data_IF_461886984570
#
_entry.id   IF_461886984570
#
_cell.length_a   1.000
_cell.length_b   1.000
_cell.length_c   1.000
_cell.angle_alpha   90.00
_cell.angle_beta   90.00
_cell.angle_gamma   90.00
#
_symmetry.space_group_name_H-M   'P 1'
#
loop_
_entity.id
_entity.type
_entity.pdbx_description
1 polymer ?
#
# COMPACT_ATOMS: atom_id res chain seq x y z
N UNK A 1 -0.96 -16.16 11.33
CA UNK A 1 0.32 -15.62 12.81
C UNK A 1 1.00 -16.96 13.23
N UNK A 2 1.81 -17.13 13.00
CA UNK A 2 2.64 -18.14 13.74
C UNK A 2 2.41 -18.33 15.68
N UNK A 3 1.49 -19.82 15.58
CA UNK A 3 1.41 -20.03 16.77
C UNK A 3 2.74 -20.35 17.27
N UNK A 4 3.01 -19.45 18.51
CA UNK A 4 4.43 -20.31 19.22
C UNK A 4 3.59 -21.84 20.07
N UNK A 5 4.43 -23.25 20.62
CA UNK A 5 3.54 -24.23 20.88
C UNK A 5 3.10 -23.62 22.25
N UNK A 6 2.17 -24.40 22.83
CA UNK A 6 1.54 -24.10 24.40
C UNK A 6 2.70 -24.14 25.29
N UNK A 7 3.58 -25.01 25.08
CA UNK A 7 4.37 -25.27 26.07
C UNK A 7 5.94 -24.11 26.10
N UNK A 8 6.20 -23.94 25.05
CA UNK A 8 7.46 -22.51 24.65
C UNK A 8 6.70 -20.89 25.25
N UNK A 9 5.32 -20.99 25.21
CA UNK A 9 4.14 -19.87 25.95
C UNK A 9 4.57 -20.18 27.53
N UNK A 10 4.71 -20.57 28.12
CA UNK A 10 4.55 -20.81 29.57
C UNK A 10 5.74 -20.17 30.12
N UNK A 11 6.71 -20.86 28.89
CA UNK A 11 8.65 -20.54 29.23
C UNK A 11 8.58 -18.91 29.24
N UNK A 12 8.04 -18.51 28.06
CA UNK A 12 8.00 -17.01 27.19
C UNK A 12 8.02 -16.45 28.35
N UNK A 13 8.76 -15.38 28.93
CA UNK A 13 9.11 -14.20 29.37
C UNK A 13 10.32 -13.19 28.82
N UNK A 14 9.93 -12.83 27.69
CA UNK A 14 10.54 -11.50 27.38
C UNK A 14 10.54 -10.27 28.00
N UNK A 15 11.38 -9.58 28.37
CA UNK A 15 11.55 -7.91 28.81
C UNK A 15 11.12 -6.89 27.91
N UNK A 16 9.70 -6.99 27.84
CA UNK A 16 8.75 -6.18 26.78
C UNK A 16 8.92 -4.64 27.14
N UNK A 17 8.91 -4.47 28.73
CA UNK A 17 9.13 -3.07 28.86
C UNK A 17 10.62 -2.68 28.45
N UNK A 18 11.32 -3.35 28.87
CA UNK A 18 12.95 -3.04 28.51
C UNK A 18 13.31 -2.72 26.75
N UNK A 19 12.56 -3.61 26.29
CA UNK A 19 12.62 -3.32 24.49
C UNK A 19 11.90 -2.59 24.09
N UNK A 20 11.08 -1.97 24.42
CA UNK A 20 9.81 -0.40 24.25
C UNK A 20 11.17 1.01 24.54
N UNK A 21 11.51 0.42 25.86
CA UNK A 21 12.48 2.12 26.50
C UNK A 21 13.37 1.79 25.77
N UNK A 22 14.33 0.99 25.18
CA UNK A 22 15.86 1.04 24.19
C UNK A 22 14.80 1.55 23.16
N UNK A 23 13.78 0.79 22.13
CA UNK A 23 13.16 1.23 21.17
C UNK A 23 13.08 2.85 20.90
N UNK A 24 12.39 3.27 22.16
CA UNK A 24 11.89 4.60 22.29
C UNK A 24 13.11 5.46 22.68
N UNK A 25 14.29 5.22 23.15
CA UNK A 25 15.64 6.07 23.28
C UNK A 25 16.00 6.15 21.93
N UNK A 26 16.53 5.05 21.12
CA UNK A 26 16.92 4.96 19.69
C UNK A 26 16.14 6.02 19.34
N UNK A 27 15.00 5.93 19.36
CA UNK A 27 14.33 6.70 18.12
C UNK A 27 14.18 8.27 18.42
N UNK A 28 14.13 8.56 20.09
CA UNK A 28 14.45 9.90 20.42
C UNK A 28 15.72 10.47 19.39
N UNK A 29 16.88 9.90 20.27
CA UNK A 29 18.07 10.56 19.53
C UNK A 29 18.46 10.48 18.37
N UNK A 30 17.41 9.80 17.19
CA UNK A 30 17.50 9.75 15.70
C UNK A 30 16.71 10.97 15.44
N UNK A 31 15.47 11.25 16.43
CA UNK A 31 14.91 12.70 15.95
C UNK A 31 15.84 13.89 16.18
N UNK A 32 16.45 13.87 17.63
CA UNK A 32 17.33 14.66 17.58
C UNK A 32 18.10 15.13 16.73
N UNK A 33 19.06 13.96 16.29
CA UNK A 33 20.32 14.12 15.30
C UNK A 33 19.89 14.47 13.58
N UNK A 34 18.24 14.41 13.43
CA UNK A 34 17.47 14.92 12.75
C UNK A 34 17.04 16.73 12.59
N UNK A 35 16.68 16.78 13.98
CA UNK A 35 16.42 18.03 14.36
C UNK A 35 17.36 19.30 14.37
N UNK A 36 18.73 18.40 14.69
CA UNK A 36 20.21 18.76 14.88
C UNK A 36 20.82 19.54 13.36
N UNK A 37 20.60 18.41 12.03
CA UNK A 37 20.76 18.34 10.91
C UNK A 37 19.56 19.46 10.31
N UNK A 38 18.90 19.60 10.57
CA UNK A 38 17.68 20.52 9.92
C UNK A 38 18.13 22.21 10.62
N UNK A 39 18.72 22.07 11.42
CA UNK A 39 19.07 23.44 11.97
C UNK A 39 17.70 24.70 12.30
N UNK A 40 17.99 26.03 11.97
CA UNK A 40 16.83 27.17 12.13
C UNK A 40 15.61 26.77 10.59
N UNK A 41 15.99 25.87 10.05
CA UNK A 41 14.77 26.22 8.98
C UNK A 41 13.74 26.38 9.37
N UNK A 42 12.93 27.52 9.04
CA UNK A 42 11.40 27.79 9.20
C UNK A 42 11.21 27.01 8.02
N UNK A 43 9.88 26.04 8.63
CA UNK A 43 9.39 24.91 7.33
C UNK A 43 7.73 24.76 7.82
N UNK A 44 6.88 25.32 7.79
CA UNK A 44 5.60 24.55 7.91
C UNK A 44 5.11 23.19 7.52
N UNK A 45 4.70 22.81 8.52
CA UNK A 45 4.11 21.18 8.25
C UNK A 45 3.08 21.01 8.64
N UNK A 46 2.54 20.29 7.89
CA UNK A 46 0.74 20.02 7.84
C UNK A 46 0.75 18.58 8.09
N UNK A 47 0.12 18.44 8.65
CA UNK A 47 -0.73 16.72 9.09
C UNK A 47 -2.06 16.96 8.69
N UNK A 48 -2.58 15.90 7.81
CA UNK A 48 -3.81 16.12 7.61
C UNK A 48 -4.29 14.70 7.26
N UNK A 49 -5.65 14.44 7.88
CA UNK A 49 -6.22 12.89 7.85
C UNK A 49 -6.99 12.88 6.92
N UNK A 50 -6.96 12.32 5.62
CA UNK A 50 -7.09 12.52 3.98
C UNK A 50 -7.33 10.75 4.33
N UNK A 51 -8.47 10.68 2.65
CA UNK A 51 -8.32 9.41 2.17
C UNK A 51 -7.39 9.99 0.74
N UNK A 52 -6.96 9.28 0.33
CA UNK A 52 -5.95 9.45 -0.76
C UNK A 52 -6.34 9.59 -2.22
N UNK A 53 -7.91 9.06 -1.88
CA UNK A 53 -8.78 8.86 -3.31
C UNK A 53 -9.57 10.17 -3.53
N UNK A 54 -9.53 11.04 -2.48
CA UNK A 54 -10.02 12.65 -2.63
C UNK A 54 -9.20 14.03 -2.34
N UNK A 55 -8.55 13.58 -1.15
CA UNK A 55 -7.23 14.76 -0.61
C UNK A 55 -8.21 15.97 -0.23
N UNK A 56 -9.45 15.93 0.40
CA UNK A 56 -10.29 17.13 0.18
C UNK A 56 -9.59 18.40 0.95
N UNK A 57 -8.60 18.43 1.79
CA UNK A 57 -7.76 19.39 2.57
C UNK A 57 -7.07 19.71 1.93
N UNK A 58 -6.32 19.31 0.55
CA UNK A 58 -5.18 19.68 0.03
C UNK A 58 -5.90 20.42 -1.02
N UNK A 59 -5.00 21.95 -1.20
CA UNK A 59 -5.66 22.80 -2.27
C UNK A 59 -5.51 22.21 -3.88
N UNK A 60 -5.99 21.90 -4.82
CA UNK A 60 -5.67 21.85 -6.00
C UNK A 60 -4.17 23.05 -6.66
N UNK A 61 -3.42 22.35 -7.38
CA UNK A 61 -2.06 22.43 -7.84
C UNK A 61 -1.54 23.26 -7.08
N UNK A 62 -1.28 22.84 -6.11
CA UNK A 62 -0.66 23.28 -5.10
C UNK A 62 1.12 22.95 -5.35
N UNK A 63 1.00 21.18 -5.12
CA UNK A 63 2.48 20.51 -5.06
C UNK A 63 2.90 20.41 -5.90
N UNK A 64 3.96 20.94 -6.06
CA UNK A 64 5.00 20.77 -6.54
C UNK A 64 6.05 18.78 -7.04
N UNK A 65 5.87 18.30 -5.84
CA UNK A 65 6.42 17.09 -5.94
C UNK A 65 5.97 16.35 -4.58
N UNK A 66 5.26 15.13 -5.02
CA UNK A 66 4.78 14.05 -4.09
C UNK A 66 5.67 12.53 -4.39
N UNK A 67 5.71 11.98 -2.83
CA UNK A 67 6.95 10.78 -2.66
C UNK A 67 5.71 9.84 -1.91
N UNK A 68 5.61 9.03 -2.53
CA UNK A 68 4.36 7.84 -1.82
C UNK A 68 4.91 6.57 -2.56
N UNK A 69 4.22 5.59 -1.62
CA UNK A 69 4.49 4.02 -1.42
C UNK A 69 2.76 3.66 -0.96
N UNK A 70 1.62 3.77 -2.16
CA UNK A 70 0.51 2.79 -1.82
C UNK A 70 0.91 1.38 -1.47
N UNK A 71 -0.45 1.02 -0.66
CA UNK A 71 -0.70 -0.36 -0.27
C UNK A 71 -0.43 -1.31 -1.64
N UNK A 72 0.89 -2.44 -1.19
CA UNK A 72 1.33 -3.51 -2.18
C UNK A 72 -0.15 -4.18 -2.90
N UNK A 73 -1.09 -3.93 -2.73
CA UNK A 73 -2.49 -4.90 -2.81
C UNK A 73 -3.60 -4.43 -1.82
N UNK A 74 -4.79 -5.37 -2.10
CA UNK A 74 -5.65 -5.60 -1.00
C UNK A 74 -5.39 -5.97 0.18
N UNK A 75 -5.91 -5.99 1.36
CA UNK A 75 -5.91 -6.79 2.76
C UNK A 75 -6.18 -8.41 2.07
N UNK A 76 -7.15 -8.53 1.49
CA UNK A 76 -7.31 -10.02 0.94
C UNK A 76 -6.45 -10.78 0.11
N UNK A 77 -5.67 -10.27 -0.54
CA UNK A 77 -5.13 -10.68 -1.89
C UNK A 77 -3.62 -10.73 -1.79
N UNK A 78 -3.07 -9.57 -0.79
CA UNK A 78 -1.68 -9.44 -0.30
C UNK A 78 -1.18 -10.01 1.11
N UNK A 79 -1.65 -8.05 1.68
CA UNK A 79 -1.43 -8.31 3.15
C UNK A 79 -2.52 -7.79 4.01
N UNK A 80 -2.97 -8.71 4.77
CA UNK A 80 -4.12 -8.10 5.74
C UNK A 80 -3.53 -7.18 6.57
N UNK A 81 -3.94 -6.06 6.27
CA UNK A 81 -3.78 -4.62 6.59
C UNK A 81 -4.65 -4.43 7.96
N UNK A 82 -5.89 -4.96 7.55
CA UNK A 82 -6.96 -4.46 8.50
C UNK A 82 -6.66 -5.38 9.28
N UNK A 83 -6.65 -6.87 9.67
CA UNK A 83 -6.37 -8.13 10.22
C UNK A 83 -5.12 -7.75 11.81
N UNK A 84 -4.13 -7.07 10.94
CA UNK A 84 -2.95 -6.49 11.09
C UNK A 84 -2.68 -5.51 11.99
N UNK A 85 -3.77 -4.36 11.77
CA UNK A 85 -4.02 -2.98 12.74
C UNK A 85 -4.94 -3.37 13.42
N UNK A 86 -6.27 -3.93 13.57
CA UNK A 86 -7.63 -3.52 14.52
C UNK A 86 -6.86 -4.20 16.15
N UNK A 87 -6.09 -4.86 16.58
CA UNK A 87 -5.82 -5.03 17.81
C UNK A 87 -5.17 -3.93 18.33
N UNK A 88 -4.37 -3.19 17.71
CA UNK A 88 -3.53 -2.04 17.92
C UNK A 88 -4.36 -0.86 18.09
N UNK A 89 -5.42 -0.84 17.25
CA UNK A 89 -6.41 0.24 16.88
C UNK A 89 -7.63 -0.15 18.40
N UNK A 90 -7.82 -1.06 18.73
CA UNK A 90 -8.79 -1.56 19.75
C UNK A 90 -8.02 -0.86 20.82
N UNK A 91 -6.95 -1.11 20.79
CA UNK A 91 -6.05 -0.49 22.34
C UNK A 91 -5.64 0.72 22.80
N UNK A 92 -5.78 1.79 21.57
CA UNK A 92 -5.30 3.00 21.36
C UNK A 92 -6.43 3.77 21.92
N UNK A 93 -7.79 3.49 22.13
CA UNK A 93 -8.57 4.13 22.89
C UNK A 93 -9.07 5.63 22.22
N UNK A 94 -8.85 5.51 20.62
CA UNK A 94 -9.27 6.80 19.77
C UNK A 94 -10.39 7.15 20.20
N UNK A 95 -10.34 8.36 20.08
CA UNK A 95 -11.31 9.29 20.67
C UNK A 95 -12.32 9.31 19.47
N UNK A 96 -11.85 9.36 18.19
CA UNK A 96 -12.68 9.18 17.12
C UNK A 96 -13.07 8.53 16.22
N UNK A 97 -12.94 6.87 16.88
CA UNK A 97 -12.81 6.08 16.04
C UNK A 97 -13.65 4.96 16.58
N UNK A 98 -15.28 4.63 16.61
CA UNK A 98 -15.93 3.51 17.18
C UNK A 98 -15.64 2.13 17.09
N UNK A 99 -15.94 1.50 17.38
CA UNK A 99 -15.33 0.25 17.70
C UNK A 99 -15.83 -0.70 16.42
N UNK A 100 -17.14 -0.21 15.73
CA UNK A 100 -17.87 -0.40 14.36
C UNK A 100 -16.89 -0.51 13.55
N UNK A 101 -16.28 0.61 13.34
CA UNK A 101 -14.94 1.01 12.07
C UNK A 101 -13.98 0.12 12.01
N UNK A 102 -13.82 0.18 13.52
CA UNK A 102 -11.75 -0.97 13.76
C UNK A 102 -12.72 -2.38 13.26
N UNK A 103 -13.90 -2.92 13.84
CA UNK A 103 -14.00 -4.27 13.11
C UNK A 103 -14.26 -3.80 11.91
N UNK A 104 -14.84 -3.05 10.70
CA UNK A 104 -15.34 -2.97 9.73
C UNK A 104 -14.02 -2.39 8.97
N UNK A 105 -12.84 -2.00 9.23
CA UNK A 105 -11.59 -1.33 8.55
C UNK A 105 -11.41 -1.62 7.37
N UNK A 106 -11.51 -3.26 7.13
CA UNK A 106 -11.27 -3.35 5.33
C UNK A 106 -11.80 -3.42 4.34
N UNK A 107 -13.66 -2.43 4.91
CA UNK A 107 -14.28 -2.37 4.19
C UNK A 107 -13.98 -0.79 3.55
N UNK A 108 -13.18 0.46 4.54
CA UNK A 108 -12.66 1.48 4.31
C UNK A 108 -11.37 1.87 3.61
N UNK A 109 -10.28 0.92 3.38
CA UNK A 109 -9.38 0.24 3.44
C UNK A 109 -9.65 0.51 1.74
N UNK A 110 -8.35 0.66 0.57
CA UNK A 110 -8.10 0.72 -0.86
C UNK A 110 -8.20 -1.11 -0.93
N UNK A 111 -9.55 -1.14 -2.01
CA UNK A 111 -9.79 -2.51 -2.32
C UNK A 111 -10.84 -3.26 -1.30
N UNK A 112 -11.24 -2.24 -0.70
CA UNK A 112 -12.22 -2.72 0.05
C UNK A 112 -14.03 -2.84 -0.29
N UNK A 113 -14.16 -2.72 -1.26
CA UNK A 113 -15.67 -2.93 -2.14
C UNK A 113 -15.68 -4.45 -2.89
N UNK A 114 -16.80 -4.82 -2.52
CA UNK A 114 -16.88 -6.08 -3.05
C UNK A 114 -17.74 -6.62 -4.66
N UNK A 115 -17.06 -7.13 -5.61
CA UNK A 115 -17.74 -7.17 -6.65
C UNK A 115 -17.93 -8.98 -7.02
N UNK A 116 -18.81 -9.16 -5.89
CA UNK A 116 -19.24 -11.11 -5.69
C UNK A 116 -19.86 -11.97 -7.16
N UNK A 117 -20.51 -10.63 -7.34
CA UNK A 117 -21.40 -11.06 -9.33
C UNK A 117 -20.59 -10.30 -10.10
N UNK A 118 -19.17 -10.18 -10.27
CA UNK A 118 -18.37 -9.80 -11.44
C UNK A 118 -18.24 -8.12 -11.28
N UNK A 119 -17.64 -7.39 -12.53
CA UNK A 119 -17.22 -5.66 -12.02
C UNK A 119 -17.15 -5.61 -13.79
N UNK A 120 -17.73 -4.55 -14.53
CA UNK A 120 -17.14 -4.11 -15.76
C UNK A 120 -16.10 -3.18 -15.59
N UNK A 121 -15.42 -3.95 -16.76
CA UNK A 121 -13.63 -3.71 -16.33
C UNK A 121 -13.81 -1.81 -17.55
N UNK A 122 -13.28 -0.74 -16.75
CA UNK A 122 -13.56 0.29 -17.16
C UNK A 122 -12.30 1.15 -16.71
N UNK A 123 -11.75 0.36 -16.19
CA UNK A 123 -9.99 1.08 -15.89
C UNK A 123 -9.20 1.11 -17.09
N UNK A 124 -8.26 1.93 -17.55
CA UNK A 124 -7.50 2.53 -18.71
C UNK A 124 -6.05 1.67 -18.21
N UNK A 125 -6.00 0.84 -18.37
CA UNK A 125 -4.71 -0.15 -18.38
C UNK A 125 -5.05 -1.46 -19.42
N UNK A 126 -4.31 -1.31 -20.45
CA UNK A 126 -4.51 -3.10 -21.15
C UNK A 126 -3.91 -3.96 -20.60
N UNK A 127 -2.40 -3.61 -19.47
CA UNK A 127 -1.65 -4.79 -18.64
C UNK A 127 -2.85 -5.23 -17.58
N UNK A 128 -3.26 -4.36 -17.07
CA UNK A 128 -4.29 -4.87 -16.32
C UNK A 128 -5.75 -5.78 -16.67
N UNK A 129 -6.37 -5.26 -17.35
CA UNK A 129 -7.38 -5.90 -18.37
C UNK A 129 -6.55 -7.61 -18.79
N UNK A 130 -5.44 -7.65 -19.29
CA UNK A 130 -4.74 -8.62 -19.97
C UNK A 130 -4.13 -10.01 -18.36
N UNK A 131 -4.47 -8.88 -17.53
CA UNK A 131 -4.09 -10.23 -16.11
C UNK A 131 -5.60 -10.81 -15.34
N UNK A 132 -6.43 -10.07 -15.31
CA UNK A 132 -7.57 -10.04 -14.92
C UNK A 132 -8.37 -11.09 -15.65
N UNK A 133 -8.06 -10.96 -17.01
CA UNK A 133 -8.55 -12.29 -17.60
C UNK A 133 -7.88 -13.38 -17.93
N UNK A 134 -6.59 -13.32 -17.52
CA UNK A 134 -5.72 -15.12 -17.28
C UNK A 134 -6.67 -15.04 -15.86
N UNK A 135 -6.80 -13.84 -14.52
CA UNK A 135 -7.31 -14.54 -13.43
C UNK A 135 -8.58 -15.39 -13.59
N UNK A 136 -9.38 -14.71 -14.20
CA UNK A 136 -10.83 -15.20 -14.61
C UNK A 136 -10.57 -16.55 -15.85
N UNK A 137 -9.61 -17.13 -16.01
CA UNK A 137 -9.85 -18.19 -16.78
C UNK A 137 -10.12 -19.57 -15.55
N UNK A 138 -9.88 -19.46 -14.69
CA UNK A 138 -10.39 -20.21 -13.53
C UNK A 138 -11.90 -19.57 -13.29
N UNK A 139 -12.90 -20.32 -13.26
CA UNK A 139 -14.21 -19.45 -13.05
C UNK A 139 -14.72 -19.30 -11.64
N UNK A 140 -13.72 -20.50 -10.75
CA UNK A 140 -13.54 -19.96 -9.02
C UNK A 140 -12.99 -19.05 -8.75
N UNK A 141 -12.43 -17.99 -9.83
CA UNK A 141 -11.73 -16.80 -9.62
C UNK A 141 -12.25 -15.36 -10.01
N UNK A 142 -13.60 -15.74 -9.56
CA UNK A 142 -14.59 -14.37 -9.57
C UNK A 142 -14.43 -13.47 -8.74
N UNK A 143 -14.40 -13.95 -7.31
CA UNK A 143 -14.63 -12.92 -6.33
C UNK A 143 -13.10 -12.41 -5.95
N UNK A 144 -11.90 -13.15 -6.59
CA UNK A 144 -10.41 -12.89 -6.55
C UNK A 144 -10.01 -11.84 -7.29
N UNK A 145 -10.68 -11.96 -8.28
CA UNK A 145 -10.28 -10.89 -10.00
C UNK A 145 -11.20 -9.63 -9.46
N UNK A 146 -12.58 -9.74 -8.75
CA UNK A 146 -13.06 -8.20 -7.98
C UNK A 146 -12.43 -7.98 -7.21
N UNK A 147 -11.80 -8.69 -5.86
CA UNK A 147 -11.04 -7.66 -4.86
C UNK A 147 -9.42 -7.30 -5.84
N UNK A 148 -9.00 -7.53 -6.83
CA UNK A 148 -7.85 -6.98 -7.88
C UNK A 148 -8.25 -5.84 -8.14
N UNK A 149 -9.54 -6.16 -8.92
CA UNK A 149 -9.86 -5.30 -9.51
C UNK A 149 -10.49 -3.74 -8.91
N UNK A 150 -10.92 -4.25 -7.51
CA UNK A 150 -11.62 -3.57 -6.46
C UNK A 150 -10.54 -2.13 -6.30
N UNK A 151 -9.41 -3.20 -5.64
CA UNK A 151 -8.19 -2.36 -5.06
C UNK A 151 -7.19 -1.27 -6.64
N UNK A 152 -7.11 -1.97 -7.84
CA UNK A 152 -6.92 -1.01 -9.04
C UNK A 152 -8.00 -0.30 -9.08
N UNK A 153 -8.89 -0.26 -8.73
CA UNK A 153 -10.35 1.05 -9.52
C UNK A 153 -10.06 2.04 -7.85
N UNK A 154 -9.37 1.66 -6.51
CA UNK A 154 -9.37 2.79 -5.79
C UNK A 154 -7.81 3.64 -5.96
N UNK A 155 -6.99 2.76 -6.65
CA UNK A 155 -5.41 3.32 -7.24
C UNK A 155 -6.28 4.28 -8.02
N UNK A 156 -6.55 3.70 -9.23
CA UNK A 156 -6.66 4.81 -10.18
C UNK A 156 -7.51 5.97 -9.02
N UNK A 157 -8.36 6.30 -8.87
CA UNK A 157 -9.35 7.64 -7.98
C UNK A 157 -7.64 8.23 -7.21
N UNK A 158 -7.03 7.67 -6.42
CA UNK A 158 -5.98 7.87 -5.95
C UNK A 158 -4.90 8.52 -7.23
N UNK A 159 -4.14 8.21 -7.91
CA UNK A 159 -3.46 8.70 -9.00
C UNK A 159 -4.40 9.85 -9.60
N UNK A 160 -5.85 9.57 -9.84
CA UNK A 160 -6.61 11.26 -9.79
C UNK A 160 -6.68 12.02 -9.47
N UNK A 161 -6.79 11.84 -7.93
CA UNK A 161 -6.98 12.84 -7.07
C UNK A 161 -5.53 13.62 -6.56
N UNK A 162 -4.46 12.56 -6.47
CA UNK A 162 -3.05 13.05 -6.34
C UNK A 162 -2.97 14.00 -7.29
N UNK A 163 -2.55 13.50 -8.85
CA UNK A 163 -2.84 14.34 -9.89
C UNK A 163 -2.96 15.74 -9.63
N UNK A 164 -4.64 16.03 -9.41
CA UNK A 164 -5.23 17.22 -9.62
C UNK A 164 -4.42 18.09 -8.60
N UNK A 165 -3.74 17.59 -7.33
CA UNK A 165 -3.50 18.35 -6.42
C UNK A 165 -2.03 18.82 -6.96
N UNK A 166 -1.00 18.30 -8.00
CA UNK A 166 0.27 18.73 -8.64
C UNK A 166 -0.03 19.83 -9.59
N UNK A 167 0.85 20.43 -9.40
CA UNK A 167 1.27 22.16 -10.18
C UNK A 167 1.38 21.41 -11.56
N UNK A 168 1.27 22.18 -13.21
CA UNK A 168 2.24 21.71 -14.25
C UNK A 168 3.08 21.18 -13.79
N UNK A 169 3.89 20.79 -14.66
CA UNK A 169 5.59 19.89 -14.36
C UNK A 169 5.88 19.82 -13.05
N UNK A 170 5.10 19.43 -12.00
CA UNK A 170 5.42 18.81 -11.28
C UNK A 170 6.42 17.37 -11.62
N UNK A 171 6.45 16.00 -9.94
CA UNK A 171 7.15 14.97 -10.29
C UNK A 171 6.34 14.20 -9.30
N UNK A 172 6.10 12.71 -9.59
CA UNK A 172 5.45 11.72 -8.85
C UNK A 172 6.58 10.75 -8.70
N UNK A 173 6.78 10.53 -7.81
CA UNK A 173 7.85 9.35 -7.41
C UNK A 173 6.70 8.09 -6.85
N UNK A 174 6.69 7.05 -7.20
CA UNK A 174 6.02 5.98 -6.63
C UNK A 174 6.65 4.96 -6.52
N UNK A 175 6.96 4.59 -4.82
CA UNK A 175 7.17 3.07 -4.74
C UNK A 175 6.76 1.79 -4.71
N UNK A 176 6.72 1.20 -5.77
CA UNK A 176 5.65 0.20 -6.11
C UNK A 176 6.31 -1.18 -6.27
N UNK A 177 5.70 -2.45 -5.75
CA UNK A 177 6.15 -3.44 -5.83
C UNK A 177 5.24 -4.25 -6.94
N UNK A 178 5.50 -5.24 -7.90
CA UNK A 178 4.50 -6.16 -8.79
C UNK A 178 4.52 -7.18 -7.26
N UNK A 179 3.22 -7.49 -7.41
CA UNK A 179 2.50 -8.98 -6.85
C UNK A 179 2.03 -10.08 -7.71
N UNK A 180 2.00 -10.80 -7.22
CA UNK A 180 1.29 -12.53 -7.59
C UNK A 180 -0.16 -12.64 -6.77
N UNK A 181 -0.90 -12.34 -7.65
CA UNK A 181 -2.44 -13.23 -7.61
C UNK A 181 -2.58 -14.67 -8.30
N UNK A 182 -2.97 -15.96 -8.04
CA UNK A 182 -3.19 -16.98 -8.60
C UNK A 182 -2.68 -17.35 -9.53
N UNK A 183 -1.20 -16.98 -9.58
CA UNK A 183 0.03 -17.01 -10.31
C UNK A 183 0.37 -16.37 -11.61
N UNK A 184 -0.61 -15.11 -11.63
CA UNK A 184 -0.67 -14.21 -12.14
C UNK A 184 0.45 -13.19 -11.66
N UNK A 185 1.55 -12.38 -12.61
CA UNK A 185 2.03 -11.35 -12.42
C UNK A 185 1.13 -10.12 -12.34
N UNK A 186 0.87 -9.36 -11.48
CA UNK A 186 0.34 -7.92 -11.33
C UNK A 186 1.42 -7.08 -11.68
N UNK A 187 1.78 -6.76 -12.36
CA UNK A 187 2.78 -5.62 -12.87
C UNK A 187 2.45 -3.97 -12.78
N UNK A 188 2.28 -4.10 -11.28
CA UNK A 188 1.49 -2.52 -11.10
C UNK A 188 2.61 -1.74 -11.27
N UNK A 189 3.72 -1.51 -11.57
CA UNK A 189 4.94 -0.74 -11.84
C UNK A 189 3.89 -0.30 -13.63
N UNK A 190 3.82 -0.96 -14.51
CA UNK A 190 2.94 -1.17 -15.82
C UNK A 190 2.20 -0.48 -15.42
N UNK A 191 0.85 -0.88 -14.50
CA UNK A 191 -0.82 -0.47 -14.71
C UNK A 191 -0.39 1.06 -14.18
N UNK A 192 0.24 1.26 -13.50
CA UNK A 192 0.38 2.81 -12.68
C UNK A 192 0.42 4.04 -13.64
N UNK A 193 1.76 3.21 -14.70
CA UNK A 193 2.24 4.43 -15.96
C UNK A 193 1.06 4.23 -16.85
N UNK A 194 0.16 3.05 -17.37
CA UNK A 194 -0.89 3.70 -17.76
C UNK A 194 -1.80 4.09 -17.39
N UNK A 195 -2.30 3.62 -16.21
CA UNK A 195 -3.27 4.74 -15.92
C UNK A 195 -3.18 5.84 -15.25
N UNK A 196 -1.66 6.79 -15.69
CA UNK A 196 -1.40 7.72 -15.11
C UNK A 196 -1.50 8.53 -16.28
N UNK A 197 -0.80 8.32 -17.14
CA UNK A 197 -1.15 8.91 -18.63
C UNK A 197 -2.82 9.12 -19.41
N UNK A 198 -3.76 8.90 -18.63
CA UNK A 198 -5.00 9.41 -18.77
C UNK A 198 -5.61 10.75 -18.33
N UNK A 199 -4.51 11.28 -16.94
CA UNK A 199 -4.54 11.98 -15.89
C UNK A 199 -3.95 13.17 -16.67
N UNK A 200 -2.78 13.16 -17.92
CA UNK A 200 -1.63 14.14 -18.34
C UNK A 200 -0.80 13.70 -17.43
N UNK A 201 -0.08 12.74 -16.61
CA UNK A 201 1.33 12.09 -16.19
C UNK A 201 2.06 11.12 -17.57
N UNK A 202 3.38 11.46 -17.51
CA UNK A 202 4.37 10.90 -18.56
C UNK A 202 5.34 10.36 -17.69
N UNK A 203 5.48 9.13 -18.34
CA UNK A 203 6.72 8.17 -17.39
C UNK A 203 7.97 9.14 -17.84
N UNK A 204 8.69 9.20 -17.10
CA UNK A 204 9.91 10.09 -16.98
C UNK A 204 10.86 8.62 -16.79
N UNK A 205 11.09 7.99 -15.93
CA UNK A 205 11.84 6.69 -15.92
C UNK A 205 11.23 5.75 -14.73
N UNK A 206 12.01 4.44 -14.62
CA UNK A 206 11.80 3.36 -13.65
C UNK A 206 13.22 3.01 -13.15
N UNK A 207 12.91 3.35 -11.99
CA UNK A 207 14.62 2.69 -11.08
C UNK A 207 14.02 1.82 -10.19
N UNK A 208 14.84 0.77 -10.87
CA UNK A 208 15.17 -1.21 -10.18
C UNK A 208 15.61 -0.92 -8.21
N UNK A 209 14.86 -1.80 -7.40
CA UNK A 209 15.87 -1.88 -6.29
C UNK A 209 15.63 -2.71 -5.52
N UNK A 210 16.67 -3.32 -4.89
CA UNK A 210 16.11 -4.58 -3.71
C UNK A 210 15.73 -4.03 -2.76
N UNK A 211 14.90 -4.90 -2.00
CA UNK A 211 14.28 -4.59 -0.49
C UNK A 211 15.54 -4.85 0.30
N UNK A 212 16.24 -4.06 1.05
CA UNK A 212 17.58 -5.18 1.65
C UNK A 212 17.11 -5.64 3.37
N UNK A 213 16.26 -5.23 3.62
CA UNK A 213 15.59 -5.52 5.20
C UNK A 213 14.31 -5.95 5.20
N UNK A 214 13.80 -7.32 4.86
CA UNK A 214 12.43 -7.95 4.36
C UNK A 214 12.02 -7.87 6.28
N UNK A 215 11.25 -7.12 6.56
CA UNK A 215 10.35 -8.04 7.79
C UNK A 215 9.22 -9.02 7.36
N UNK A 216 8.61 -9.06 6.43
CA UNK A 216 7.78 -10.35 6.26
C UNK A 216 8.65 -11.62 5.57
N UNK A 217 8.46 -12.53 5.66
CA UNK A 217 8.92 -13.99 4.84
C UNK A 217 9.44 -13.86 3.10
N UNK A 218 10.49 -13.91 3.38
CA UNK A 218 10.72 -14.51 1.79
C UNK A 218 9.98 -15.42 1.05
N UNK A 219 9.12 -16.10 1.67
CA UNK A 219 8.26 -17.45 0.89
C UNK A 219 7.08 -17.55 1.32
N UNK A 220 5.84 -17.19 0.27
CA UNK A 220 4.46 -17.60 1.10
C UNK A 220 4.18 -18.98 0.37
N UNK A 221 2.82 -19.73 1.02
CA UNK A 221 2.42 -21.02 0.87
C UNK A 221 0.93 -20.32 0.41
N UNK A 222 1.08 -19.97 -1.39
CA UNK A 222 -0.59 -19.00 -1.33
C UNK A 222 -1.65 -20.09 -1.60
N UNK A 223 -1.57 -21.83 -1.35
CA UNK A 223 -2.28 -22.99 -1.69
C UNK A 223 -2.39 -23.59 -0.49
N UNK A 224 -1.69 -23.15 1.08
CA UNK A 224 -1.89 -24.27 1.93
C UNK A 224 -1.78 -25.39 1.87
N UNK A 225 -1.10 -26.07 0.80
CA UNK A 225 -0.18 -26.92 0.24
C UNK A 225 0.60 -27.23 0.81
N UNK A 226 0.95 -28.06 1.81
CA UNK A 226 2.13 -28.64 2.21
C UNK A 226 3.31 -28.74 1.49
N UNK A 227 4.32 -27.57 1.27
CA UNK A 227 5.35 -27.90 -0.08
C UNK A 227 5.51 -26.84 -1.57
N UNK A 228 4.16 -26.28 -1.76
CA UNK A 228 4.42 -25.25 -2.14
C UNK A 228 4.32 -24.05 -1.66
N UNK A 229 5.76 -23.48 -2.03
CA UNK A 229 6.14 -22.16 -2.01
C UNK A 229 6.83 -21.01 -2.91
N UNK A 230 5.73 -20.01 -2.77
CA UNK A 230 5.72 -18.80 -3.92
C UNK A 230 7.42 -18.10 -3.53
N UNK A 231 8.00 -17.38 -4.13
CA UNK A 231 8.89 -16.46 -3.22
C UNK A 231 8.18 -15.37 -3.42
N UNK A 232 7.86 -14.19 -2.03
CA UNK A 232 7.49 -13.20 -2.31
C UNK A 232 8.30 -12.25 -2.59
N UNK A 233 7.82 -10.70 -2.99
CA UNK A 233 8.27 -9.54 -3.72
C UNK A 233 10.14 -9.58 -3.22
N UNK A 234 11.06 -9.45 -3.92
CA UNK A 234 12.27 -9.31 -3.32
C UNK A 234 12.69 -7.75 -4.15
N UNK A 235 12.22 -7.00 -4.99
CA UNK A 235 12.24 -6.08 -5.55
C UNK A 235 11.04 -5.30 -5.62
N UNK A 236 11.30 -3.69 -5.84
CA UNK A 236 10.99 -2.71 -5.78
C UNK A 236 10.81 -1.43 -7.18
N UNK A 237 9.86 -1.08 -7.72
CA UNK A 237 10.08 0.35 -8.29
C UNK A 237 9.59 1.18 -8.26
N UNK A 238 10.63 2.72 -8.32
CA UNK A 238 10.36 3.76 -8.23
C UNK A 238 9.99 4.28 -9.61
N UNK A 239 9.06 4.14 -10.02
CA UNK A 239 8.20 5.07 -11.03
C UNK A 239 8.57 6.86 -10.68
N UNK A 240 9.46 7.37 -11.43
CA UNK A 240 9.51 9.08 -12.00
C UNK A 240 8.08 8.78 -13.08
N UNK A 241 6.93 9.93 -12.54
CA UNK A 241 6.03 10.56 -13.44
C UNK A 241 6.13 12.10 -13.58
N UNK A 242 6.19 12.64 -14.19
CA UNK A 242 5.45 14.03 -14.12
C UNK A 242 4.61 14.14 -15.15
N UNK A 243 3.75 15.87 -14.59
CA UNK A 243 2.41 15.85 -14.71
C UNK A 243 2.70 17.09 -15.83
N UNK A 244 2.52 16.70 -17.12
CA UNK A 244 2.77 17.44 -18.24
C UNK A 244 1.51 18.92 -18.35
N UNK A 245 2.03 19.89 -19.03
CA UNK A 245 1.22 20.90 -18.62
C UNK A 245 0.34 20.52 -19.72
N UNK A 246 -1.12 21.01 -19.54
CA UNK A 246 -2.35 20.87 -20.37
C UNK A 246 -2.38 22.07 -21.26
#
# INVERSE_FOLDING_TARGET
MYRMPAEKVKEFRPDVKNEFFSILANNIEKMKEFTDRCGDKATEVYVLNNDARELNDVPDNTVDIVVTSPPYGDSRTTVAYGEFSRVSLQWMDLENIEPADITGIDKSLMGGDKYRKGFDYNLKSDTLKKSLTKILEDPKSLERAGDVYSFYEDLEKSIEAITRKCKDNSYQFWVVGNRTVKNENLKTSEIIIEMGEHFGLKHVHTIARNIPNKVMPSLNSPTNEAGKKVTTMTNEHILVLRKEKA
#
